data_IF_865491673130
#
_entry.id   IF_865491673130
#
_cell.length_a   1.000
_cell.length_b   1.000
_cell.length_c   1.000
_cell.angle_alpha   90.00
_cell.angle_beta   90.00
_cell.angle_gamma   90.00
#
_symmetry.space_group_name_H-M   'P 1'
#
loop_
_entity.id
_entity.type
_entity.pdbx_description
1 polymer ?
#
# COMPACT_ATOMS: atom_id res chain seq x y z
N UNK A 1 -39.24 -60.06 47.12
CA UNK A 1 -38.53 -60.84 47.83
C UNK A 1 -37.51 -59.89 49.19
N UNK A 2 -38.01 -59.71 49.99
CA UNK A 2 -36.95 -60.02 51.54
C UNK A 2 -36.04 -59.56 51.55
N UNK A 3 -35.20 -58.65 52.23
CA UNK A 3 -35.59 -58.64 53.57
C UNK A 3 -33.91 -58.14 53.63
N UNK A 4 -33.60 -56.69 54.24
CA UNK A 4 -33.73 -56.45 55.97
C UNK A 4 -32.06 -56.70 56.49
N UNK A 5 -31.17 -55.60 56.89
CA UNK A 5 -31.80 -55.29 58.34
C UNK A 5 -30.41 -54.16 58.53
N UNK A 6 -31.00 -53.54 59.61
CA UNK A 6 -30.26 -52.74 60.28
C UNK A 6 -29.65 -53.46 61.74
N UNK A 7 -28.63 -52.91 62.39
CA UNK A 7 -28.65 -51.99 62.88
C UNK A 7 -27.23 -51.73 63.52
N UNK A 8 -27.02 -50.42 64.49
CA UNK A 8 -26.64 -50.29 65.59
C UNK A 8 -25.08 -50.21 66.42
N UNK A 9 -24.43 -49.85 67.00
CA UNK A 9 -24.50 -48.59 67.89
C UNK A 9 -23.16 -48.19 68.24
N UNK A 10 -22.69 -47.21 68.53
CA UNK A 10 -22.48 -46.24 69.72
C UNK A 10 -21.20 -46.19 70.54
N UNK A 11 -21.44 -45.31 71.49
CA UNK A 11 -20.67 -44.53 72.34
C UNK A 11 -18.72 -44.65 72.26
N UNK A 12 -18.43 -43.75 72.26
CA UNK A 12 -17.64 -42.84 73.63
C UNK A 12 -16.45 -42.51 73.77
N UNK A 13 -15.68 -41.81 73.67
CA UNK A 13 -14.71 -41.06 74.78
C UNK A 13 -14.50 -39.38 74.60
N UNK A 14 -14.75 -38.83 75.27
CA UNK A 14 -13.85 -37.52 75.59
C UNK A 14 -12.70 -37.72 75.53
N UNK A 15 -11.44 -36.69 74.87
CA UNK A 15 -10.19 -36.84 75.14
C UNK A 15 -10.05 -34.99 74.76
N UNK A 16 -10.45 -33.93 76.29
CA UNK A 16 -10.10 -32.53 75.86
C UNK A 16 -8.08 -32.60 75.89
N UNK A 17 -8.11 -32.24 74.83
CA UNK A 17 -6.55 -31.82 74.79
C UNK A 17 -6.51 -30.06 74.13
N UNK A 18 -6.14 -29.13 74.93
CA UNK A 18 -5.58 -27.54 74.82
C UNK A 18 -4.77 -27.45 73.83
N UNK A 19 -5.38 -27.09 73.07
CA UNK A 19 -3.89 -26.70 72.15
C UNK A 19 -3.91 -25.45 72.03
N UNK A 20 -3.32 -24.93 72.54
CA UNK A 20 -2.37 -23.32 71.99
C UNK A 20 -2.86 -22.60 70.37
N UNK A 21 -3.38 -22.71 69.59
CA UNK A 21 -3.54 -21.90 68.67
C UNK A 21 -2.56 -20.49 69.01
N UNK A 22 -1.68 -20.46 68.75
CA UNK A 22 -0.95 -19.35 68.46
C UNK A 22 -1.02 -18.56 67.08
N UNK A 23 -1.89 -17.39 66.85
CA UNK A 23 -2.48 -17.04 65.60
C UNK A 23 -0.99 -16.24 65.24
N UNK A 24 -0.19 -17.01 64.72
CA UNK A 24 0.68 -16.12 63.50
C UNK A 24 -0.53 -15.19 62.52
N UNK A 25 -0.67 -14.02 63.13
CA UNK A 25 -1.46 -12.60 62.65
C UNK A 25 -0.23 -13.12 61.46
N UNK A 26 -0.80 -13.32 60.61
CA UNK A 26 0.37 -13.03 58.80
C UNK A 26 -0.70 -11.60 58.81
N UNK A 27 -0.21 -10.19 59.06
CA UNK A 27 -0.14 -9.11 58.46
C UNK A 27 0.13 -8.99 56.47
N UNK A 28 -1.15 -9.62 56.50
CA UNK A 28 -1.26 -9.30 55.11
C UNK A 28 -0.69 -7.54 54.52
N UNK A 29 0.64 -7.23 54.66
CA UNK A 29 0.90 -6.40 54.04
C UNK A 29 -0.19 -6.12 52.40
N UNK A 30 -1.16 -4.56 52.95
CA UNK A 30 -1.71 -4.47 52.07
C UNK A 30 -1.32 -3.86 50.94
N UNK A 31 -1.06 -5.06 50.30
CA UNK A 31 -0.16 -4.34 48.56
C UNK A 31 -1.51 -3.67 47.90
N UNK A 32 -1.20 -2.28 48.00
CA UNK A 32 -2.17 -1.54 47.12
C UNK A 32 -1.53 -1.59 45.37
N UNK A 33 -2.22 -2.07 44.64
CA UNK A 33 -1.90 -2.90 43.44
C UNK A 33 -1.19 -1.36 42.78
N UNK A 34 -0.23 -1.79 42.64
CA UNK A 34 0.72 -0.29 41.82
C UNK A 34 0.03 0.22 40.37
N UNK A 35 0.27 1.12 40.51
CA UNK A 35 -0.88 1.95 38.95
C UNK A 35 -0.20 1.40 37.77
N UNK A 36 -0.90 1.22 37.07
CA UNK A 36 -0.38 0.64 35.84
C UNK A 36 -0.01 2.25 35.36
N UNK A 37 1.57 2.18 34.05
CA UNK A 37 2.18 2.45 33.73
C UNK A 37 0.98 3.15 32.46
N UNK A 38 0.06 3.22 31.85
CA UNK A 38 -0.93 3.41 31.25
C UNK A 38 -2.33 3.62 31.66
N UNK A 39 -2.99 4.76 31.90
CA UNK A 39 -4.31 4.69 32.09
C UNK A 39 -5.37 4.14 31.44
N UNK A 40 -6.20 3.33 32.40
CA UNK A 40 -6.82 2.36 32.10
C UNK A 40 -7.94 2.73 30.83
N UNK A 41 -8.16 3.96 30.09
CA UNK A 41 -8.88 4.15 29.24
C UNK A 41 -8.27 4.23 27.88
N UNK A 42 -6.52 4.17 28.05
CA UNK A 42 -5.80 3.75 26.98
C UNK A 42 -5.39 2.59 26.66
N UNK A 43 -5.65 1.89 27.44
CA UNK A 43 -5.34 0.37 27.40
C UNK A 43 -5.60 -0.12 26.18
N UNK A 44 -6.86 0.06 25.53
CA UNK A 44 -7.28 -0.59 24.27
C UNK A 44 -8.16 0.35 23.54
N UNK A 45 -7.33 0.85 22.31
CA UNK A 45 -7.81 2.01 21.53
C UNK A 45 -8.49 1.01 20.32
N UNK A 46 -9.62 2.27 19.39
CA UNK A 46 -10.09 1.61 18.20
C UNK A 46 -9.86 2.57 17.49
N UNK A 47 -9.38 2.73 16.51
CA UNK A 47 -8.95 3.60 15.70
C UNK A 47 -9.60 3.43 14.52
N UNK A 48 -9.54 5.01 13.94
CA UNK A 48 -10.33 4.89 12.31
C UNK A 48 -8.91 4.27 11.03
N UNK A 49 -9.95 3.76 9.94
CA UNK A 49 -8.93 3.81 8.91
C UNK A 49 -7.81 4.74 8.42
N UNK A 50 -7.95 6.10 8.77
CA UNK A 50 -7.14 7.08 8.45
C UNK A 50 -5.75 7.03 9.23
N UNK A 51 -5.25 8.24 8.94
CA UNK A 51 -3.61 8.52 9.34
C UNK A 51 -4.20 9.28 11.22
N UNK A 52 -3.67 8.64 12.01
CA UNK A 52 -3.96 9.33 13.01
C UNK A 52 -2.35 9.30 13.86
N UNK A 53 -2.03 10.77 14.62
CA UNK A 53 -1.10 10.84 15.26
C UNK A 53 -1.72 11.33 16.29
N UNK A 54 -1.37 10.44 17.36
CA UNK A 54 -1.17 10.60 18.78
C UNK A 54 -0.74 10.42 19.82
N UNK A 55 -0.55 10.93 20.82
CA UNK A 55 0.24 11.59 21.96
C UNK A 55 0.18 10.28 23.34
N UNK A 56 0.30 9.36 23.82
CA UNK A 56 0.40 8.25 24.76
C UNK A 56 1.05 8.70 26.08
N UNK A 57 0.63 9.59 27.18
CA UNK A 57 0.66 9.62 28.57
C UNK A 57 1.68 8.17 29.02
N UNK A 58 2.77 8.18 29.68
CA UNK A 58 3.12 7.44 30.16
C UNK A 58 3.40 7.31 31.76
N UNK A 59 3.39 6.70 32.73
CA UNK A 59 3.34 7.18 34.29
C UNK A 59 4.66 6.18 35.22
N UNK A 60 5.62 6.80 34.20
CA UNK A 60 7.35 6.74 34.60
C UNK A 60 8.12 7.10 33.92
N UNK A 61 9.25 7.88 34.30
CA UNK A 61 10.15 8.37 34.32
C UNK A 61 11.11 7.83 33.25
N UNK A 62 11.18 6.42 33.80
CA UNK A 62 12.36 6.18 32.99
C UNK A 62 11.35 4.52 32.56
N UNK A 63 11.09 4.75 31.54
CA UNK A 63 10.33 3.13 30.34
C UNK A 63 10.66 2.97 29.17
N UNK A 64 10.58 2.33 28.23
CA UNK A 64 10.71 1.72 27.36
C UNK A 64 9.82 0.91 26.69
N UNK A 65 9.69 0.98 25.32
CA UNK A 65 8.70 -0.11 24.21
C UNK A 65 9.58 -1.00 24.56
N UNK A 66 9.00 -1.98 24.97
CA UNK A 66 10.00 -3.56 25.12
C UNK A 66 9.48 -4.52 23.78
N UNK A 67 8.64 -4.64 23.02
CA UNK A 67 7.39 -5.21 21.78
C UNK A 67 7.26 -4.43 20.98
N UNK A 68 7.01 -4.14 20.04
CA UNK A 68 5.53 -4.61 19.24
C UNK A 68 5.10 -5.55 18.68
N UNK A 69 4.14 -6.41 18.61
CA UNK A 69 3.46 -7.63 18.41
C UNK A 69 2.06 -7.56 17.63
N UNK A 70 2.35 -8.51 16.60
CA UNK A 70 0.23 -8.70 15.84
C UNK A 70 -0.44 -9.47 17.01
N UNK A 71 -1.64 -8.80 17.55
CA UNK A 71 -2.22 -9.00 17.95
C UNK A 71 -2.98 -10.78 18.06
N UNK A 72 -3.23 -11.15 17.08
CA UNK A 72 -3.58 -12.19 16.27
C UNK A 72 -2.95 -13.28 16.66
N UNK A 73 -1.80 -13.04 15.52
CA UNK A 73 -0.87 -14.58 15.60
C UNK A 73 0.41 -14.30 16.67
N UNK A 74 0.35 -13.09 17.46
CA UNK A 74 1.58 -13.01 18.34
C UNK A 74 3.29 -12.53 18.00
N UNK A 75 2.82 -12.51 16.88
CA UNK A 75 4.23 -12.45 16.02
C UNK A 75 4.60 -10.98 15.96
N UNK A 76 6.58 -10.95 16.22
CA UNK A 76 7.02 -9.02 16.58
C UNK A 76 7.42 -8.68 15.59
N UNK A 77 6.88 -7.37 15.65
CA UNK A 77 6.64 -6.94 14.31
C UNK A 77 8.66 -6.03 14.05
N UNK A 78 8.91 -6.06 13.14
CA UNK A 78 9.92 -5.47 12.87
C UNK A 78 10.23 -4.38 11.88
N UNK A 79 11.95 -3.83 12.13
CA UNK A 79 11.96 -2.85 11.58
C UNK A 79 12.29 -3.12 9.87
N UNK A 80 12.67 -2.33 9.05
CA UNK A 80 13.22 -2.73 7.91
C UNK A 80 14.82 -3.56 7.93
N UNK A 81 15.87 -3.30 8.71
CA UNK A 81 16.48 -4.52 9.10
C UNK A 81 16.54 -5.59 9.58
N UNK A 82 15.39 -6.06 9.71
CA UNK A 82 14.84 -7.41 11.04
C UNK A 82 14.31 -7.36 11.87
N UNK A 83 15.37 -5.84 12.98
CA UNK A 83 15.05 -5.73 14.39
C UNK A 83 13.70 -6.01 14.54
N UNK A 84 13.18 -6.27 16.32
CA UNK A 84 12.00 -6.05 16.92
C UNK A 84 12.11 -4.71 16.93
N UNK A 85 10.80 -4.13 17.17
CA UNK A 85 10.64 -2.73 17.55
C UNK A 85 10.81 -2.52 19.01
N UNK A 86 11.90 -1.76 18.86
CA UNK A 86 11.85 -1.70 20.64
C UNK A 86 12.70 0.43 21.15
N UNK A 87 12.15 0.96 21.98
CA UNK A 87 12.66 2.32 22.01
C UNK A 87 12.90 2.49 23.47
N UNK A 88 14.78 2.49 23.79
CA UNK A 88 14.92 1.99 25.15
C UNK A 88 14.96 3.91 25.87
N UNK A 89 15.66 4.30 24.50
CA UNK A 89 16.32 5.57 24.76
C UNK A 89 14.96 6.82 23.83
N UNK A 90 14.92 7.88 24.41
CA UNK A 90 14.48 8.82 23.38
C UNK A 90 14.91 8.75 21.73
N UNK A 91 14.18 8.62 20.70
CA UNK A 91 13.89 8.09 19.45
C UNK A 91 12.82 7.95 18.70
N UNK A 92 13.32 7.37 17.12
CA UNK A 92 12.08 6.84 16.23
C UNK A 92 12.79 5.37 16.48
N UNK A 93 11.10 4.45 15.84
CA UNK A 93 11.46 3.22 15.20
C UNK A 93 10.33 3.22 14.14
N UNK A 94 10.36 2.61 13.21
CA UNK A 94 9.44 2.31 12.18
C UNK A 94 9.33 0.85 11.56
N UNK A 95 8.32 0.31 11.50
CA UNK A 95 7.95 -0.93 10.70
C UNK A 95 8.26 -0.94 9.69
N UNK A 96 8.89 -2.43 9.12
CA UNK A 96 9.44 -2.07 7.74
C UNK A 96 8.18 -2.24 6.38
N UNK A 97 6.53 -2.15 6.82
CA UNK A 97 6.17 -1.95 5.83
C UNK A 97 5.76 -0.58 5.88
N UNK A 98 6.21 0.79 6.93
CA UNK A 98 6.18 1.54 6.86
C UNK A 98 4.70 2.26 7.46
N UNK A 99 3.53 1.14 7.90
CA UNK A 99 2.54 2.01 8.59
C UNK A 99 2.58 2.53 10.27
N UNK A 100 3.71 2.06 10.43
CA UNK A 100 3.52 2.50 12.21
C UNK A 100 4.82 2.86 12.52
N UNK A 101 4.62 4.24 12.94
CA UNK A 101 6.00 4.72 13.45
C UNK A 101 5.58 5.01 14.89
N UNK A 102 6.86 4.79 15.79
CA UNK A 102 6.60 5.16 17.51
C UNK A 102 7.64 6.26 17.28
N UNK A 103 7.79 7.16 18.40
CA UNK A 103 8.60 8.08 18.84
C UNK A 103 8.50 8.08 20.51
N UNK A 104 9.78 7.72 20.98
CA UNK A 104 9.91 8.66 22.32
C UNK A 104 10.45 9.61 22.61
N UNK A 105 9.63 10.60 22.92
CA UNK A 105 10.10 11.68 23.33
C UNK A 105 11.21 12.11 24.78
N UNK A 106 11.71 12.87 25.06
CA UNK A 106 12.17 13.29 25.87
C UNK A 106 11.61 13.15 27.55
N UNK A 107 10.32 13.41 27.02
CA UNK A 107 9.53 14.00 28.00
C UNK A 107 8.60 12.30 28.48
N UNK A 108 7.66 11.90 29.06
CA UNK A 108 7.12 10.81 29.31
C UNK A 108 5.77 10.54 28.38
N UNK A 109 5.82 10.63 27.38
CA UNK A 109 5.39 10.04 26.32
C UNK A 109 5.78 9.28 25.04
N UNK A 110 4.53 8.77 24.35
CA UNK A 110 5.14 7.63 23.36
C UNK A 110 4.15 8.54 22.79
N UNK A 111 4.78 8.99 21.40
CA UNK A 111 3.85 9.59 20.17
C UNK A 111 4.15 7.91 18.99
N UNK A 112 2.70 8.01 18.67
CA UNK A 112 2.05 7.26 17.89
C UNK A 112 1.66 7.73 16.39
N UNK A 113 2.00 7.00 15.03
CA UNK A 113 2.05 7.69 14.14
C UNK A 113 1.59 6.40 13.39
N UNK A 114 0.08 6.59 12.89
CA UNK A 114 -0.39 5.30 12.24
C UNK A 114 -0.74 5.69 10.48
N UNK A 115 -0.40 5.13 9.78
CA UNK A 115 -0.73 5.46 8.37
C UNK A 115 -2.33 4.72 8.12
N UNK A 116 -2.24 5.53 6.68
CA UNK A 116 -3.81 5.04 5.94
C UNK A 116 -4.15 3.09 5.91
N UNK A 117 -5.16 2.65 6.36
CA UNK A 117 -4.91 1.34 6.22
C UNK A 117 -5.97 0.86 5.03
N UNK A 118 -4.49 0.67 3.57
CA UNK A 118 -5.72 -0.12 2.80
C UNK A 118 -6.02 -1.11 2.73
N UNK A 119 -5.64 -2.14 3.49
CA UNK A 119 -6.22 -3.58 3.44
C UNK A 119 -7.66 -3.99 3.57
N UNK A 120 -8.00 -5.03 3.09
CA UNK A 120 -9.51 -5.20 3.48
C UNK A 120 -9.70 -5.58 4.72
N UNK A 121 -8.83 -5.84 5.52
CA UNK A 121 -8.97 -6.43 7.11
C UNK A 121 -8.27 -5.16 8.00
N UNK A 122 -8.77 -5.53 9.35
CA UNK A 122 -8.39 -4.14 10.63
C UNK A 122 -6.85 -4.76 10.61
N UNK A 123 -6.21 -3.90 11.31
CA UNK A 123 -4.38 -4.26 11.99
C UNK A 123 -4.90 -4.29 12.97
N UNK A 124 -4.47 -5.24 14.08
CA UNK A 124 -4.47 -5.69 14.95
C UNK A 124 -3.24 -5.62 15.80
N UNK A 125 -2.60 -4.34 16.66
CA UNK A 125 -1.38 -4.50 17.56
C UNK A 125 -1.50 -4.13 18.83
N UNK A 126 -0.45 -4.83 19.48
CA UNK A 126 -0.23 -4.59 21.21
C UNK A 126 1.43 -3.56 20.95
N UNK A 127 1.57 -2.80 21.74
CA UNK A 127 2.79 -2.27 22.50
C UNK A 127 3.00 -2.47 23.67
N UNK A 128 3.84 -3.28 24.19
CA UNK A 128 4.65 -3.32 25.30
C UNK A 128 5.18 -2.39 26.05
N UNK A 129 5.09 -1.89 27.03
CA UNK A 129 5.57 -0.61 27.84
C UNK A 129 6.27 -1.44 29.08
N UNK A 130 7.55 -1.30 29.47
CA UNK A 130 7.80 -1.69 30.55
C UNK A 130 9.05 -0.40 31.12
N UNK A 131 8.89 -0.68 32.54
CA UNK A 131 9.75 -0.29 33.45
C UNK A 131 10.42 -0.61 34.10
N UNK A 132 11.33 -0.33 35.22
CA UNK A 132 12.33 -1.13 36.35
C UNK A 132 11.43 -2.17 37.02
N UNK A 133 10.26 -1.95 37.03
CA UNK A 133 9.45 -2.73 37.97
C UNK A 133 8.11 -3.02 37.53
N UNK A 134 7.70 -2.16 36.34
CA UNK A 134 6.43 -2.65 36.04
C UNK A 134 6.09 -3.15 34.42
N UNK A 135 5.18 -3.58 33.90
CA UNK A 135 4.86 -3.67 32.15
C UNK A 135 3.70 -3.59 32.05
N UNK A 136 3.14 -3.10 31.45
CA UNK A 136 1.85 -2.92 30.56
C UNK A 136 1.82 -2.88 29.29
N UNK A 137 0.18 -3.11 28.67
CA UNK A 137 0.70 -2.91 27.05
C UNK A 137 -0.38 -2.35 26.57
N UNK A 138 -0.73 -2.15 24.95
CA UNK A 138 -1.78 -1.27 24.87
C UNK A 138 -2.07 -1.81 23.75
N UNK A 139 -3.30 -2.43 23.46
CA UNK A 139 -3.85 -3.02 22.48
C UNK A 139 -4.66 -1.31 21.43
N UNK A 140 -4.11 -2.23 20.28
CA UNK A 140 -4.59 -0.83 19.36
C UNK A 140 -5.43 -2.01 18.06
N UNK A 141 -6.71 -1.39 17.56
CA UNK A 141 -7.41 -1.86 16.67
C UNK A 141 -7.63 -0.96 15.51
N UNK A 142 -6.80 -0.63 14.44
CA UNK A 142 -6.77 0.34 13.33
C UNK A 142 -8.41 -0.48 12.38
N UNK A 143 -9.05 0.41 11.92
CA UNK A 143 -10.57 -0.27 11.18
C UNK A 143 -9.90 -0.51 9.53
N UNK A 144 -10.48 -1.43 8.94
CA UNK A 144 -9.92 -1.75 7.41
C UNK A 144 -9.97 -0.62 6.60
N UNK A 145 -9.63 -0.46 5.63
CA UNK A 145 -9.54 0.23 4.14
C UNK A 145 -10.70 0.48 3.70
N UNK A 146 -11.29 1.75 3.18
CA UNK A 146 -12.55 2.17 3.06
C UNK A 146 -12.28 2.14 1.38
N UNK A 147 -13.32 2.69 0.41
CA UNK A 147 -13.41 3.66 -0.47
C UNK A 147 -12.61 4.64 -0.69
N UNK A 148 -11.87 5.64 -2.04
CA UNK A 148 -11.07 6.09 -1.87
C UNK A 148 -11.49 7.39 -3.41
N UNK A 149 -11.38 8.58 -3.74
CA UNK A 149 -11.11 8.89 -4.69
C UNK A 149 -10.07 10.08 -5.23
N UNK A 150 -9.77 9.76 -6.11
CA UNK A 150 -8.42 11.05 -6.55
C UNK A 150 -9.33 12.05 -7.13
N UNK A 151 -9.09 13.06 -6.06
CA UNK A 151 -9.87 14.72 -6.04
C UNK A 151 -8.71 15.66 -6.81
N UNK A 152 -7.30 15.39 -6.83
CA UNK A 152 -6.44 16.39 -7.01
C UNK A 152 -5.43 15.85 -8.42
N UNK A 153 -5.32 16.15 -9.46
CA UNK A 153 -4.10 15.89 -10.15
C UNK A 153 -2.59 17.02 -10.34
N UNK A 154 -1.60 17.05 -9.70
CA UNK A 154 -0.82 17.78 -10.29
C UNK A 154 0.45 17.01 -11.31
N UNK A 155 0.41 17.12 -12.24
CA UNK A 155 1.64 16.63 -13.19
C UNK A 155 2.36 17.80 -13.74
N UNK A 156 3.99 17.55 -13.58
CA UNK A 156 4.66 18.52 -13.74
C UNK A 156 5.61 18.09 -14.78
N UNK A 157 5.85 18.17 -16.45
CA UNK A 157 6.98 17.38 -17.22
C UNK A 157 8.58 17.42 -16.15
N UNK A 158 9.12 16.59 -16.25
CA UNK A 158 10.68 17.18 -15.74
C UNK A 158 11.36 17.49 -16.91
N UNK A 159 11.95 19.12 -16.54
CA UNK A 159 12.73 19.74 -17.61
C UNK A 159 13.94 18.93 -18.22
N UNK A 160 13.95 18.97 -19.68
CA UNK A 160 15.22 18.03 -20.25
C UNK A 160 15.19 16.86 -21.04
N UNK A 161 13.34 16.18 -19.96
CA UNK A 161 13.70 14.81 -20.24
C UNK A 161 12.64 14.17 -21.64
N UNK A 162 12.17 15.36 -22.38
CA UNK A 162 11.18 15.45 -23.76
C UNK A 162 12.21 14.71 -24.37
N UNK A 163 12.34 13.71 -25.34
CA UNK A 163 12.65 13.61 -26.59
C UNK A 163 11.94 12.44 -27.73
N UNK A 164 12.04 13.54 -28.78
CA UNK A 164 11.11 13.38 -30.16
C UNK A 164 12.23 12.76 -31.02
N UNK A 165 12.02 11.20 -31.27
CA UNK A 165 12.72 10.40 -32.49
C UNK A 165 11.42 9.55 -33.44
N UNK A 166 12.31 9.09 -34.53
CA UNK A 166 11.95 8.36 -35.17
C UNK A 166 12.49 6.88 -35.31
N UNK A 167 11.46 6.11 -35.11
CA UNK A 167 11.94 4.51 -35.10
C UNK A 167 10.83 3.38 -35.92
N UNK A 168 11.78 2.39 -36.11
CA UNK A 168 10.49 1.39 -36.62
C UNK A 168 10.21 0.36 -35.71
N UNK A 169 10.82 0.98 -34.16
CA UNK A 169 10.37 0.13 -32.97
C UNK A 169 8.52 -0.44 -33.02
N UNK A 170 8.18 -1.69 -33.36
CA UNK A 170 6.96 -2.37 -33.14
C UNK A 170 6.08 -2.57 -34.35
N UNK A 171 6.86 -1.66 -35.52
CA UNK A 171 6.72 -1.72 -36.84
C UNK A 171 7.31 -2.94 -37.98
N UNK A 172 6.63 -3.45 -39.16
CA UNK A 172 7.06 -4.62 -39.59
C UNK A 172 7.18 -4.01 -41.09
N UNK A 173 7.54 -4.84 -42.08
CA UNK A 173 7.75 -4.45 -43.58
C UNK A 173 6.46 -5.76 -44.06
N UNK A 174 6.16 -4.65 -45.20
CA UNK A 174 5.10 -5.67 -45.97
C UNK A 174 5.61 -5.67 -47.79
N UNK A 175 5.51 -6.94 -48.25
CA UNK A 175 6.28 -6.86 -49.62
C UNK A 175 4.77 -7.54 -50.06
N UNK A 176 4.18 -6.83 -51.59
CA UNK A 176 3.01 -7.41 -52.08
C UNK A 176 3.42 -7.62 -53.52
N UNK A 177 3.44 -8.33 -54.00
CA UNK A 177 3.09 -8.78 -55.51
C UNK A 177 1.99 -8.47 -56.23
N UNK A 178 1.30 -8.03 -57.35
CA UNK A 178 0.41 -8.03 -57.80
C UNK A 178 0.55 -8.51 -59.37
N UNK A 179 -0.01 -10.20 -59.67
CA UNK A 179 0.36 -10.55 -60.55
C UNK A 179 -1.30 -10.83 -61.80
N UNK A 180 -1.81 -9.97 -61.43
CA UNK A 180 -3.03 -9.58 -62.02
C UNK A 180 -2.80 -8.31 -62.83
N UNK A 181 -3.83 -8.28 -63.96
CA UNK A 181 -3.72 -7.48 -65.05
C UNK A 181 -4.36 -5.96 -64.39
N UNK A 182 -4.86 -6.47 -63.32
CA UNK A 182 -5.87 -4.95 -62.81
C UNK A 182 -5.04 -4.49 -61.63
N UNK A 183 -5.18 -2.92 -61.55
CA UNK A 183 -4.96 -1.97 -60.40
C UNK A 183 -5.33 -2.97 -58.70
N UNK A 184 -4.53 -2.81 -57.90
CA UNK A 184 -4.61 -3.38 -56.58
C UNK A 184 -4.80 -2.78 -55.55
N UNK A 185 -5.51 -2.08 -54.51
CA UNK A 185 -5.22 -1.77 -53.44
C UNK A 185 -4.66 -2.00 -52.79
N UNK A 186 -3.40 -1.87 -51.86
CA UNK A 186 -2.92 -2.33 -50.78
C UNK A 186 -2.82 -1.18 -49.36
N UNK A 187 -3.67 -1.76 -48.28
CA UNK A 187 -3.57 -1.31 -46.90
C UNK A 187 -2.34 -1.40 -46.37
N UNK A 188 -1.95 -0.84 -45.49
CA UNK A 188 -0.75 -0.61 -44.68
C UNK A 188 -1.04 -0.67 -43.19
N UNK A 189 -2.14 -1.04 -42.79
CA UNK A 189 -2.54 -0.82 -41.56
C UNK A 189 -1.49 -1.96 -40.74
N UNK A 190 -1.16 -2.98 -41.04
CA UNK A 190 -0.89 -4.46 -41.01
C UNK A 190 0.41 -4.01 -39.94
N UNK A 191 1.37 -3.54 -41.42
CA UNK A 191 2.67 -2.72 -40.66
C UNK A 191 3.15 -2.42 -39.13
N UNK A 192 1.83 -1.74 -38.76
CA UNK A 192 2.02 -0.79 -37.46
C UNK A 192 1.16 -2.00 -36.18
N UNK A 193 1.03 -3.00 -36.57
CA UNK A 193 0.10 -3.59 -35.71
C UNK A 193 0.33 -3.95 -33.98
N UNK A 194 1.79 -3.79 -34.01
CA UNK A 194 2.72 -4.22 -32.28
C UNK A 194 3.37 -2.92 -32.14
N UNK A 195 2.89 -1.94 -32.62
CA UNK A 195 3.05 -0.24 -31.96
C UNK A 195 2.35 -0.71 -30.76
N UNK A 196 2.89 -0.16 -29.56
CA UNK A 196 2.51 0.14 -28.31
C UNK A 196 2.86 1.83 -28.00
N UNK A 197 1.92 2.06 -26.83
CA UNK A 197 1.75 3.07 -25.99
C UNK A 197 2.71 2.35 -24.91
N UNK A 198 3.25 2.97 -23.94
CA UNK A 198 4.00 2.74 -22.70
C UNK A 198 4.07 4.04 -21.90
N UNK A 199 3.38 3.16 -20.42
CA UNK A 199 3.31 3.96 -19.37
C UNK A 199 3.82 3.45 -18.33
N UNK A 200 5.34 4.01 -17.28
CA UNK A 200 5.13 3.50 -16.11
C UNK A 200 5.28 4.56 -14.94
N UNK A 201 4.55 3.91 -14.05
CA UNK A 201 4.33 4.83 -12.25
C UNK A 201 5.25 4.18 -11.86
N UNK A 202 6.16 5.17 -11.37
CA UNK A 202 7.08 4.69 -9.87
C UNK A 202 6.66 6.17 -8.42
N UNK A 203 6.49 5.50 -7.00
CA UNK A 203 6.66 5.79 -6.06
C UNK A 203 6.80 5.43 -5.02
N UNK A 204 7.48 6.41 -3.79
CA UNK A 204 8.03 5.46 -2.77
C UNK A 204 7.19 6.17 -1.75
N UNK A 205 5.93 7.04 -1.98
CA UNK A 205 4.96 7.15 -0.90
C UNK A 205 4.00 5.85 -0.35
N UNK A 206 4.14 5.65 0.20
CA UNK A 206 3.13 4.81 1.64
C UNK A 206 1.76 5.11 0.94
N UNK A 207 1.31 3.70 0.35
CA UNK A 207 0.46 3.25 -0.05
C UNK A 207 -0.17 3.81 -1.74
N UNK A 208 0.83 4.16 -2.12
CA UNK A 208 1.04 4.91 -3.43
C UNK A 208 -0.44 4.30 -4.52
N UNK A 209 -0.16 2.66 -4.50
CA UNK A 209 -0.73 2.30 -5.57
C UNK A 209 -2.12 1.23 -5.25
N UNK A 210 -2.41 1.15 -3.75
CA UNK A 210 -2.84 0.67 -2.71
C UNK A 210 -4.76 1.05 -2.42
N UNK A 211 -4.28 2.53 -2.61
CA UNK A 211 -6.05 3.22 -2.86
C UNK A 211 -6.60 3.37 -3.66
N UNK A 212 -6.48 2.71 -4.91
CA UNK A 212 -6.90 2.44 -6.34
C UNK A 212 -8.03 1.06 -6.52
N UNK A 213 -9.32 1.17 -6.87
CA UNK A 213 -9.69 0.28 -7.09
C UNK A 213 -8.91 -0.85 -8.13
N UNK A 214 -8.65 -1.93 -7.83
CA UNK A 214 -8.10 -3.45 -8.00
C UNK A 214 -8.70 -3.74 -9.70
N UNK A 215 -9.94 -3.52 -9.45
CA UNK A 215 -11.03 -3.81 -10.70
C UNK A 215 -10.69 -2.60 -11.97
N UNK A 216 -10.83 -1.84 -11.26
CA UNK A 216 -10.81 -0.30 -12.47
C UNK A 216 -9.47 0.31 -11.86
N UNK A 217 -8.29 -0.16 -11.98
CA UNK A 217 -7.10 0.94 -11.82
C UNK A 217 -6.74 2.21 -12.62
N UNK A 218 -7.45 2.79 -13.56
CA UNK A 218 -7.64 3.18 -14.53
C UNK A 218 -7.18 4.89 -14.31
N UNK A 219 -6.68 5.57 -14.33
CA UNK A 219 -6.79 7.36 -14.19
C UNK A 219 -6.75 7.95 -15.38
N UNK A 220 -7.81 8.99 -16.00
CA UNK A 220 -7.33 9.75 -16.94
C UNK A 220 -5.90 10.77 -16.83
N UNK A 221 -5.40 11.25 -17.29
CA UNK A 221 -3.88 11.36 -17.65
C UNK A 221 -4.14 12.80 -19.17
N UNK A 222 -3.41 13.88 -18.16
CA UNK A 222 -3.29 15.07 -19.50
C UNK A 222 -2.80 14.66 -20.73
N UNK A 223 -3.09 15.65 -21.58
CA UNK A 223 -2.64 15.56 -22.90
C UNK A 223 -0.93 15.42 -23.01
N UNK A 224 -0.81 15.34 -24.00
CA UNK A 224 0.69 15.89 -24.59
C UNK A 224 0.65 16.69 -25.62
N UNK A 225 1.20 18.20 -25.09
CA UNK A 225 1.14 19.03 -26.36
C UNK A 225 2.40 19.18 -26.91
N UNK A 226 2.25 19.40 -28.31
CA UNK A 226 3.47 19.61 -29.30
C UNK A 226 3.38 20.97 -29.96
N UNK A 227 3.51 22.10 -29.83
CA UNK A 227 3.08 23.20 -30.89
C UNK A 227 1.62 23.68 -30.47
N UNK A 228 1.18 23.03 -29.46
CA UNK A 228 -0.06 23.56 -28.84
C UNK A 228 -1.27 22.45 -29.80
N UNK A 229 -0.42 21.57 -30.35
CA UNK A 229 -1.30 20.54 -30.76
C UNK A 229 -1.58 19.31 -30.09
N UNK A 230 -2.67 18.69 -29.51
CA UNK A 230 -2.87 17.52 -28.82
C UNK A 230 -2.08 16.11 -29.91
N UNK A 231 -1.74 15.78 -29.02
CA UNK A 231 -1.02 14.54 -29.48
C UNK A 231 -1.69 13.09 -29.08
N UNK A 232 -1.77 13.08 -27.25
CA UNK A 232 -2.54 11.95 -26.92
C UNK A 232 -2.86 12.62 -25.40
N UNK A 233 -4.17 12.29 -25.13
CA UNK A 233 -4.68 12.29 -23.94
C UNK A 233 -5.75 11.14 -23.68
N UNK A 234 -5.78 10.46 -22.00
CA UNK A 234 -6.15 9.20 -22.23
C UNK A 234 -6.58 8.85 -20.97
N UNK A 235 -6.97 7.52 -20.31
CA UNK A 235 -6.81 6.42 -19.43
C UNK A 235 -6.00 5.65 -19.39
N UNK A 236 -5.00 5.36 -18.27
CA UNK A 236 -4.04 4.87 -18.14
C UNK A 236 -4.05 4.04 -17.17
N UNK A 237 -3.43 2.83 -16.95
CA UNK A 237 -3.65 1.56 -15.80
C UNK A 237 -2.59 2.27 -15.24
N UNK A 238 -3.36 2.84 -13.70
CA UNK A 238 -2.07 3.27 -12.65
C UNK A 238 -1.65 1.90 -11.74
N UNK A 239 -0.58 1.25 -11.84
CA UNK A 239 0.02 0.13 -11.48
C UNK A 239 1.48 0.73 -10.84
N UNK A 240 2.03 0.06 -10.11
CA UNK A 240 3.36 0.01 -10.06
C UNK A 240 4.12 -0.52 -11.30
N UNK A 241 5.06 0.36 -11.79
CA UNK A 241 5.92 -0.08 -12.44
C UNK A 241 5.40 -0.08 -14.33
N UNK A 242 6.01 -0.99 -15.33
CA UNK A 242 5.54 0.04 -17.07
C UNK A 242 4.61 -1.07 -17.26
N UNK A 243 3.76 -0.52 -18.06
CA UNK A 243 2.35 -0.75 -18.62
C UNK A 243 2.40 -0.09 -20.47
N UNK A 244 1.51 -1.89 -20.81
CA UNK A 244 1.98 -1.47 -22.56
C UNK A 244 0.37 -1.36 -23.02
N UNK A 245 0.03 -0.88 -24.16
CA UNK A 245 -1.32 -0.91 -24.41
C UNK A 245 -0.92 -0.98 -26.36
N UNK A 246 -1.82 -1.40 -27.05
CA UNK A 246 -1.71 -1.44 -28.18
C UNK A 246 -2.56 -0.12 -28.68
N UNK A 247 -1.73 0.89 -29.94
CA UNK A 247 -1.71 2.11 -29.87
C UNK A 247 -2.46 2.06 -31.82
N UNK A 248 -2.11 1.12 -32.51
CA UNK A 248 -3.00 1.23 -33.67
C UNK A 248 -4.13 2.08 -34.05
N UNK A 249 -4.83 2.94 -35.10
CA UNK A 249 -5.14 3.07 -35.06
C UNK A 249 -6.37 3.58 -36.61
N UNK A 250 -7.13 3.24 -37.23
CA UNK A 250 -7.27 3.45 -38.22
C UNK A 250 -6.80 4.44 -39.11
N UNK A 251 -6.57 5.93 -38.49
CA UNK A 251 -5.54 6.85 -39.26
C UNK A 251 -4.54 6.41 -39.64
N UNK A 252 -3.44 5.17 -39.43
CA UNK A 252 -2.08 5.37 -39.28
C UNK A 252 -2.03 4.45 -40.78
N UNK A 253 -3.22 3.87 -41.11
CA UNK A 253 -3.42 3.21 -42.19
C UNK A 253 -3.16 4.17 -43.83
N UNK A 254 -2.19 3.75 -44.76
CA UNK A 254 -2.63 4.32 -46.16
C UNK A 254 -2.84 3.19 -46.61
N UNK A 255 -4.06 3.25 -47.75
CA UNK A 255 -3.65 3.01 -48.94
C UNK A 255 -3.04 2.69 -50.21
N UNK A 256 -2.28 2.25 -50.61
CA UNK A 256 -1.46 2.12 -51.83
C UNK A 256 -1.56 1.18 -53.29
N UNK A 257 -1.76 2.33 -54.24
CA UNK A 257 -2.22 1.46 -55.57
C UNK A 257 -1.10 0.86 -56.11
N UNK A 258 -1.09 -0.53 -56.27
CA UNK A 258 -0.24 -1.37 -56.55
C UNK A 258 -0.98 -1.63 -58.37
N UNK A 259 0.38 -0.97 -59.23
CA UNK A 259 -0.10 -1.36 -60.48
C UNK A 259 -0.04 -2.99 -61.26
N UNK A 260 -0.65 -3.10 -62.29
CA UNK A 260 -0.28 -4.62 -62.77
C UNK A 260 1.18 -4.96 -62.58
N UNK A 261 1.29 -6.42 -62.86
CA UNK A 261 2.61 -7.16 -63.20
C UNK A 261 3.84 -6.51 -62.23
N UNK A 262 3.38 -5.97 -60.92
CA UNK A 262 4.34 -4.99 -60.05
C UNK A 262 4.41 -5.57 -59.03
N UNK A 263 5.51 -5.61 -58.14
CA UNK A 263 5.78 -5.78 -56.78
C UNK A 263 5.86 -4.14 -55.97
N UNK A 264 5.69 -4.41 -55.11
CA UNK A 264 5.21 -3.29 -53.53
C UNK A 264 6.25 -3.54 -52.27
N UNK A 265 6.87 -3.33 -52.18
CA UNK A 265 7.66 -3.25 -50.81
C UNK A 265 7.36 -2.12 -49.69
N UNK A 266 6.83 -2.24 -48.27
CA UNK A 266 6.94 -0.86 -47.44
C UNK A 266 7.35 -1.37 -46.25
N UNK A 267 7.70 -0.31 -45.33
CA UNK A 267 8.06 -0.52 -44.15
C UNK A 267 7.60 0.52 -43.04
N UNK A 268 7.42 0.42 -42.07
CA UNK A 268 6.62 1.15 -41.18
C UNK A 268 7.74 1.69 -40.16
N UNK A 269 7.77 2.83 -39.73
CA UNK A 269 8.63 3.25 -39.10
C UNK A 269 7.21 4.78 -37.75
N UNK A 270 7.31 4.97 -37.03
CA UNK A 270 6.84 6.15 -36.30
C UNK A 270 7.32 6.97 -35.56
N UNK A 271 7.26 8.25 -35.75
CA UNK A 271 7.88 9.56 -34.61
C UNK A 271 7.27 9.22 -33.03
N UNK A 272 7.63 8.94 -32.36
CA UNK A 272 7.66 8.85 -30.76
C UNK A 272 8.31 9.87 -30.14
N UNK A 273 7.62 10.06 -28.78
CA UNK A 273 8.04 11.03 -27.66
C UNK A 273 8.00 10.34 -26.62
N UNK A 274 8.75 10.54 -26.07
CA UNK A 274 9.26 9.53 -24.90
C UNK A 274 9.19 11.40 -23.75
N UNK A 275 8.91 10.89 -22.56
CA UNK A 275 8.83 11.82 -21.13
C UNK A 275 8.53 11.58 -19.92
N UNK A 276 9.16 12.37 -18.58
CA UNK A 276 8.75 11.99 -17.61
C UNK A 276 8.77 13.12 -16.98
N UNK A 277 7.64 12.54 -15.99
CA UNK A 277 6.84 13.76 -15.24
C UNK A 277 6.47 13.33 -13.91
N UNK A 278 7.01 13.94 -12.91
CA UNK A 278 6.59 14.24 -11.49
C UNK A 278 4.97 14.37 -11.46
N UNK A 279 4.71 14.17 -10.68
CA UNK A 279 2.61 13.61 -10.37
C UNK A 279 2.80 14.28 -8.69
N UNK A 280 1.71 14.33 -8.41
CA UNK A 280 1.35 14.69 -7.28
C UNK A 280 0.09 14.03 -7.18
N UNK A 281 -1.22 13.37 -6.77
CA UNK A 281 -2.45 12.74 -6.63
C UNK A 281 -3.06 13.33 -5.18
N UNK A 282 -3.42 14.06 -5.09
CA UNK A 282 -4.63 14.15 -3.73
C UNK A 282 -5.59 12.91 -3.65
N UNK A 283 -5.37 12.42 -2.50
CA UNK A 283 -6.31 11.04 -2.61
C UNK A 283 -7.21 11.23 -1.34
N UNK A 284 -8.73 11.28 -1.36
CA UNK A 284 -9.43 11.65 -0.21
C UNK A 284 -10.11 10.08 0.00
N UNK A 285 -10.55 9.66 1.76
CA UNK A 285 -11.05 8.62 2.19
C UNK A 285 -12.52 9.30 1.89
N UNK A 286 -13.29 8.20 1.86
CA UNK A 286 -14.82 8.89 0.95
C UNK A 286 -15.62 8.78 2.48
N UNK A 287 -15.45 7.78 3.07
CA UNK A 287 -15.68 7.85 4.64
C UNK A 287 -15.43 8.67 6.17
N UNK A 288 -14.03 8.70 5.97
CA UNK A 288 -13.15 10.15 6.67
C UNK A 288 -12.82 11.10 6.85
N UNK A 289 -13.19 11.33 5.20
CA UNK A 289 -12.76 12.57 4.68
C UNK A 289 -11.29 12.90 4.69
N UNK A 290 -10.53 12.22 5.51
CA UNK A 290 -9.34 12.49 5.14
C UNK A 290 -8.43 12.48 4.07
N UNK A 291 -7.39 13.22 3.70
CA UNK A 291 -6.85 13.77 2.76
C UNK A 291 -4.90 13.50 2.71
N UNK A 292 -4.58 12.79 1.93
CA UNK A 292 -3.57 12.09 1.67
C UNK A 292 -2.80 12.74 0.30
N UNK A 293 -1.66 12.99 0.23
CA UNK A 293 -0.89 13.13 -1.22
C UNK A 293 -0.01 11.76 -1.51
N UNK A 294 -0.16 11.35 -2.58
CA UNK A 294 1.10 10.25 -3.10
C UNK A 294 1.74 11.21 -4.28
N UNK A 295 2.82 11.00 -4.20
CA UNK A 295 3.63 11.55 -5.26
C UNK A 295 4.88 10.38 -5.96
N UNK A 296 5.16 10.78 -7.55
CA UNK A 296 6.07 9.95 -8.36
C UNK A 296 6.60 10.77 -9.41
N UNK A 297 6.87 9.70 -10.07
CA UNK A 297 7.51 9.67 -11.75
C UNK A 297 6.52 9.00 -12.31
N UNK A 298 6.02 9.45 -13.37
CA UNK A 298 5.21 8.71 -14.28
C UNK A 298 6.30 8.81 -15.96
N UNK A 299 6.77 8.16 -16.56
CA UNK A 299 7.17 8.14 -17.79
C UNK A 299 6.17 7.50 -18.72
N UNK A 300 6.44 8.08 -19.69
CA UNK A 300 5.39 7.82 -21.44
C UNK A 300 6.14 8.02 -22.28
N UNK A 301 5.48 6.59 -23.12
CA UNK A 301 6.32 6.98 -24.80
C UNK A 301 5.42 6.83 -25.62
N UNK A 302 4.85 7.57 -26.15
CA UNK A 302 3.77 7.77 -26.85
C UNK A 302 4.62 8.03 -28.69
N UNK A 303 3.31 7.23 -28.96
CA UNK A 303 3.67 6.67 -30.78
C UNK A 303 2.98 8.13 -31.25
N UNK A 304 3.22 9.15 -31.96
CA UNK A 304 2.49 10.64 -32.68
C UNK A 304 2.19 10.40 -33.79
N UNK A 305 2.97 9.78 -34.85
CA UNK A 305 3.01 9.96 -36.49
C UNK A 305 3.29 8.64 -37.05
N UNK A 306 2.73 7.99 -37.64
CA UNK A 306 3.27 7.02 -38.66
C UNK A 306 3.94 7.24 -40.15
N UNK A 307 4.68 6.78 -40.23
CA UNK A 307 5.11 6.53 -41.47
C UNK A 307 5.48 5.41 -42.18
N UNK A 308 4.92 5.62 -43.52
CA UNK A 308 5.25 4.22 -44.18
C UNK A 308 6.39 5.19 -45.26
N UNK A 309 7.20 4.00 -45.50
CA UNK A 309 8.27 4.29 -46.22
C UNK A 309 8.43 2.84 -47.55
N UNK A 310 8.33 3.44 -48.29
CA UNK A 310 8.48 2.68 -49.77
C UNK A 310 9.68 2.63 -50.34
N UNK A 311 10.05 1.32 -50.39
CA UNK A 311 11.26 0.52 -50.57
C UNK A 311 11.36 0.29 -51.96
#
# INVERSE_FOLDING_TARGET
MKKSSKPISIFSLLALSFSLFIFNSCSKEDVTPKEGLIAQDLKSLTLNTGFTDDIIPIKADKWAVSYVKDALTGEILKDSMGNALKLESAGTVEIEAGWLTLEKTASNELKLTLQENFSDQPRNFVIGIQSSDRQDEISFSQSRGDEYELINKEIKEIEGSRKIYVSGEGCSSLTVRNDSDQEKNVETLEIFKDVKYSSEFSSNSYGAFDWINKNDASIFMDEVLIDDVSHWQGKVLYVKGETFENYIKPGNSQTLALKPHRSLSVRGEFTYLERSCNYTFTIKNKNSGHRFNVKGVWKQKVPLISHTIIE
#
